data_IF_546012000984
#
_entry.id   IF_546012000984
#
_cell.length_a   1.000
_cell.length_b   1.000
_cell.length_c   1.000
_cell.angle_alpha   90.00
_cell.angle_beta   90.00
_cell.angle_gamma   90.00
#
_symmetry.space_group_name_H-M   'P 1'
#
loop_
_entity.id
_entity.type
_entity.pdbx_description
1 polymer ?
#
# COMPACT_ATOMS: atom_id res chain seq x y z
N UNK A 1 -12.91 -12.66 -24.57
CA UNK A 1 -12.16 -12.00 -23.77
C UNK A 1 -10.75 -11.59 -23.85
N UNK A 2 -9.96 -11.16 -24.33
CA UNK A 2 -8.44 -10.95 -24.66
C UNK A 2 -7.68 -11.28 -23.46
N UNK A 3 -6.62 -11.80 -23.17
CA UNK A 3 -5.72 -12.02 -22.28
C UNK A 3 -5.34 -10.49 -21.03
N UNK A 4 -5.03 -10.07 -21.79
CA UNK A 4 -4.50 -8.73 -21.18
C UNK A 4 -6.18 -7.84 -20.39
N UNK A 5 -7.36 -7.88 -21.29
CA UNK A 5 -8.49 -7.37 -20.88
C UNK A 5 -9.26 -7.80 -19.43
N UNK A 6 -8.91 -9.29 -19.37
CA UNK A 6 -8.81 -9.75 -17.68
C UNK A 6 -7.59 -9.33 -16.89
N UNK A 7 -6.64 -8.99 -17.23
CA UNK A 7 -4.81 -8.51 -16.31
C UNK A 7 -5.73 -7.23 -16.16
N UNK A 8 -6.09 -6.16 -16.83
CA UNK A 8 -5.97 -4.83 -16.85
C UNK A 8 -7.42 -4.61 -15.56
N UNK A 9 -8.43 -5.96 -15.63
CA UNK A 9 -9.90 -6.21 -14.81
C UNK A 9 -9.57 -6.70 -13.46
N UNK A 10 -8.69 -7.40 -13.59
CA UNK A 10 -7.41 -7.77 -11.97
C UNK A 10 -7.32 -6.56 -11.44
N UNK A 11 -6.28 -5.84 -12.12
CA UNK A 11 -5.35 -4.94 -11.39
C UNK A 11 -6.76 -3.70 -11.28
N UNK A 12 -7.69 -3.36 -11.98
CA UNK A 12 -8.71 -2.39 -11.45
C UNK A 12 -9.21 -2.72 -10.31
N UNK A 13 -9.44 -4.16 -10.06
CA UNK A 13 -10.28 -4.70 -9.09
C UNK A 13 -9.71 -4.80 -7.52
N UNK A 14 -7.99 -4.76 -7.86
CA UNK A 14 -7.43 -4.61 -6.65
C UNK A 14 -7.48 -3.08 -6.22
N UNK A 15 -7.65 -1.89 -6.89
CA UNK A 15 -7.68 -1.24 -6.67
C UNK A 15 -8.96 -0.66 -5.57
N UNK A 16 -9.64 -1.00 -5.88
CA UNK A 16 -10.90 -1.02 -4.86
C UNK A 16 -11.19 -1.97 -3.84
N UNK A 17 -10.19 -2.90 -3.24
CA UNK A 17 -10.06 -3.24 -2.31
C UNK A 17 -9.77 -2.58 -0.98
N UNK A 18 -10.53 -2.49 -0.02
CA UNK A 18 -9.80 -1.67 1.17
C UNK A 18 -8.72 -2.39 1.64
N UNK A 19 -8.33 -3.57 2.04
CA UNK A 19 -7.28 -4.41 2.24
C UNK A 19 -6.12 -5.31 1.43
N UNK A 20 -5.26 -5.79 0.99
CA UNK A 20 -4.96 -6.07 0.28
C UNK A 20 -3.35 -7.01 0.90
N UNK A 21 -3.69 -7.99 0.21
CA UNK A 21 -2.66 -9.51 0.69
C UNK A 21 -1.04 -8.82 0.02
N UNK A 22 -0.34 -9.41 0.58
CA UNK A 22 1.26 -9.14 0.53
C UNK A 22 1.56 -8.83 -1.02
N UNK A 23 1.18 -10.29 -2.09
CA UNK A 23 1.51 -10.26 -3.03
C UNK A 23 0.31 -9.09 -3.77
N UNK A 24 -0.73 -8.67 -3.28
CA UNK A 24 -1.80 -7.74 -4.12
C UNK A 24 -1.09 -6.16 -3.97
N UNK A 25 -0.35 -5.94 -3.05
CA UNK A 25 0.35 -5.09 -2.64
C UNK A 25 1.32 -4.37 -3.39
N UNK A 26 2.65 -5.39 -3.62
CA UNK A 26 3.35 -6.13 -4.41
C UNK A 26 2.73 -5.12 -6.19
N UNK A 27 1.72 -5.73 -6.60
CA UNK A 27 1.35 -5.43 -7.83
C UNK A 27 0.46 -4.15 -7.83
N UNK A 28 -0.02 -3.44 -6.49
CA UNK A 28 -0.27 -2.18 -6.77
C UNK A 28 0.21 -1.10 -6.43
N UNK A 29 1.39 -1.79 -5.86
CA UNK A 29 2.12 -0.01 -5.92
C UNK A 29 3.05 -0.20 -6.51
N UNK A 30 3.35 -1.21 -7.78
CA UNK A 30 4.18 -1.16 -8.81
C UNK A 30 5.57 -1.74 -8.27
N UNK A 31 5.88 -2.35 -7.18
CA UNK A 31 7.64 -2.22 -6.65
C UNK A 31 7.37 -3.66 -6.01
N UNK A 32 9.23 -3.91 -6.11
CA UNK A 32 9.05 -5.44 -5.83
C UNK A 32 9.42 -5.59 -4.44
N UNK A 33 9.63 -6.74 -3.92
CA UNK A 33 8.96 -6.77 -2.61
C UNK A 33 10.33 -6.62 -1.09
N UNK A 34 11.59 -6.24 -1.66
CA UNK A 34 12.48 -5.39 -1.15
C UNK A 34 12.51 -4.39 -0.91
N UNK A 35 12.22 -3.40 -1.74
CA UNK A 35 12.12 -1.98 -2.02
C UNK A 35 10.74 -1.85 -1.54
N UNK A 36 9.58 -2.70 -1.59
CA UNK A 36 7.95 -2.27 -0.94
C UNK A 36 8.25 -2.52 0.70
N UNK A 37 9.08 -3.28 0.68
CA UNK A 37 9.30 -3.67 2.65
C UNK A 37 10.21 -2.34 3.28
N UNK A 38 11.31 -1.97 2.59
CA UNK A 38 11.75 -0.56 2.97
C UNK A 38 10.78 0.86 2.93
N UNK A 39 10.09 1.07 2.11
CA UNK A 39 9.21 1.58 1.92
C UNK A 39 8.05 1.81 2.96
N UNK A 40 7.94 0.68 3.17
CA UNK A 40 6.77 0.52 4.55
C UNK A 40 7.13 0.82 5.21
N UNK A 41 8.44 0.34 5.94
CA UNK A 41 9.22 0.51 7.04
C UNK A 41 9.32 1.98 7.00
N UNK A 42 9.55 3.04 6.07
CA UNK A 42 10.09 3.81 6.05
C UNK A 42 8.53 5.06 6.51
N UNK A 43 7.43 4.55 5.89
CA UNK A 43 5.98 5.17 6.09
C UNK A 43 5.52 4.61 7.37
N UNK A 44 6.31 3.67 8.26
CA UNK A 44 5.47 3.43 9.33
C UNK A 44 4.29 2.41 8.98
N UNK A 45 4.27 1.64 8.14
CA UNK A 45 2.82 0.58 7.67
C UNK A 45 3.13 -0.42 7.76
N UNK A 46 2.41 -1.27 8.79
CA UNK A 46 1.90 -2.20 9.26
C UNK A 46 1.29 -3.05 8.70
N UNK A 47 1.68 -4.19 8.75
CA UNK A 47 0.20 -5.31 8.79
C UNK A 47 -0.78 -5.14 9.75
N UNK A 48 -2.24 -5.83 9.18
CA UNK A 48 -3.21 -6.44 10.20
C UNK A 48 -2.74 -7.45 11.11
N UNK A 49 -3.54 -7.73 12.02
CA UNK A 49 -2.84 -9.34 12.83
C UNK A 49 -3.63 -10.39 11.63
N UNK A 50 -4.37 -10.08 10.94
CA UNK A 50 -4.51 -11.12 9.89
C UNK A 50 -3.51 -10.68 8.44
N UNK A 51 -2.47 -10.29 8.56
CA UNK A 51 -1.45 -10.06 7.42
C UNK A 51 -1.84 -9.11 6.15
N UNK A 52 -2.43 -8.21 6.40
CA UNK A 52 -3.36 -7.43 5.66
C UNK A 52 -2.71 -6.07 5.48
N UNK A 53 -2.52 -5.72 4.17
CA UNK A 53 -2.27 -3.90 4.39
C UNK A 53 -3.25 -3.02 4.32
N UNK A 54 -3.44 -1.90 4.53
CA UNK A 54 -4.88 -1.08 4.48
C UNK A 54 -4.35 -0.42 2.91
N UNK A 55 -4.91 -0.30 2.09
CA UNK A 55 -5.30 0.42 0.69
C UNK A 55 -5.01 1.98 1.12
N UNK A 56 -5.62 2.62 2.09
CA UNK A 56 -5.15 4.13 2.33
C UNK A 56 -3.47 4.10 2.88
N UNK A 57 -3.32 3.47 3.69
CA UNK A 57 -1.51 3.36 4.09
C UNK A 57 -0.81 3.00 3.01
N UNK A 58 -0.78 2.65 1.57
CA UNK A 58 -0.40 2.20 0.72
C UNK A 58 -0.74 3.28 -0.41
N UNK A 59 -1.84 4.23 -0.57
CA UNK A 59 -2.13 5.01 -1.06
C UNK A 59 -1.33 6.07 -0.67
N UNK A 60 -1.50 6.64 1.05
CA UNK A 60 -0.12 7.91 1.50
C UNK A 60 0.95 7.57 0.87
N UNK A 61 1.51 6.27 1.01
CA UNK A 61 2.97 5.92 0.59
C UNK A 61 3.21 6.24 -0.92
N UNK A 62 2.16 6.29 -1.53
CA UNK A 62 2.53 5.96 -2.97
C UNK A 62 2.34 7.17 -3.66
N UNK A 63 1.27 8.49 -2.95
CA UNK A 63 1.26 9.81 -3.46
C UNK A 63 2.45 10.77 -2.57
N UNK A 64 3.58 10.07 -2.40
CA UNK A 64 4.40 10.92 -1.49
C UNK A 64 3.70 11.99 -0.41
N UNK A 65 2.88 11.39 0.42
CA UNK A 65 2.20 12.39 1.73
C UNK A 65 2.99 12.13 2.82
N UNK A 66 3.22 12.72 4.09
CA UNK A 66 3.60 12.52 5.19
C UNK A 66 3.84 11.82 5.93
N UNK A 67 4.49 10.75 6.27
CA UNK A 67 4.36 9.14 6.88
C UNK A 67 3.57 9.16 8.14
N UNK A 68 3.21 8.22 8.77
CA UNK A 68 2.46 8.18 9.74
C UNK A 68 3.09 8.57 10.83
N UNK A 69 4.65 8.65 10.87
CA UNK A 69 5.56 9.08 12.18
C UNK A 69 5.15 10.29 11.84
N UNK A 70 5.73 10.74 10.59
CA UNK A 70 5.81 12.49 11.07
C UNK A 70 4.60 12.91 10.87
N UNK A 71 3.18 12.31 10.46
CA UNK A 71 2.28 12.60 11.10
C UNK A 71 1.61 12.69 13.03
N UNK A 72 2.52 11.89 13.05
CA UNK A 72 2.07 11.45 14.73
C UNK A 72 3.36 12.45 15.71
N UNK A 73 4.54 13.08 15.20
CA UNK A 73 5.05 13.71 15.72
C UNK A 73 4.73 15.25 15.57
N UNK A 74 3.73 15.68 14.31
CA UNK A 74 3.10 16.87 14.02
C UNK A 74 1.94 17.33 15.51
N UNK A 75 1.25 16.07 15.50
CA UNK A 75 0.19 16.14 16.76
C UNK A 75 0.65 16.05 18.08
N UNK A 76 2.19 15.74 18.44
CA UNK A 76 2.45 15.22 19.47
C UNK A 76 3.39 16.97 19.94
N UNK A 77 3.27 17.93 18.95
CA UNK A 77 4.06 19.44 19.14
C UNK A 77 2.86 20.28 19.48
N UNK A 78 2.21 19.78 19.64
CA UNK A 78 0.37 20.77 20.58
C UNK A 78 1.02 20.74 21.84
#
# INVERSE_FOLDING_TARGET
>A
MKRDEIAVMKAVALCYKPFLKPAEAMIYCNLEHTQLAKKLQEYGIYKSVSGYYKREDLDLMMSGGHSRIQQAVQKMKL
#
